data_IF_610286592650
#
_entry.id   IF_610286592650
#
_cell.length_a   1.000
_cell.length_b   1.000
_cell.length_c   1.000
_cell.angle_alpha   90.00
_cell.angle_beta   90.00
_cell.angle_gamma   90.00
#
_symmetry.space_group_name_H-M   'P 1'
#
loop_
_entity.id
_entity.type
_entity.pdbx_description
1 polymer ?
#
# COMPACT_ATOMS: atom_id res chain seq x y z
N UNK A 1 5.76 -19.83 25.41
CA UNK A 1 5.98 -18.44 24.49
C UNK A 1 5.82 -19.04 23.32
N UNK A 2 5.00 -18.11 22.13
CA UNK A 2 4.80 -18.14 21.12
C UNK A 2 6.31 -17.35 20.23
N UNK A 3 6.71 -18.49 19.67
CA UNK A 3 7.50 -18.26 18.93
C UNK A 3 7.34 -16.62 18.00
N UNK A 4 7.85 -15.44 17.84
CA UNK A 4 8.02 -14.96 16.91
C UNK A 4 8.10 -15.10 15.54
N UNK A 5 6.89 -15.91 14.76
CA UNK A 5 7.36 -16.40 13.57
C UNK A 5 7.49 -14.85 12.87
N UNK A 6 8.76 -14.95 12.32
CA UNK A 6 9.22 -13.63 11.45
C UNK A 6 8.84 -14.44 10.25
N UNK A 7 7.97 -13.56 9.92
CA UNK A 7 7.69 -13.62 8.60
C UNK A 7 8.76 -13.65 7.39
N UNK A 8 9.53 -14.94 6.99
CA UNK A 8 11.09 -14.84 6.13
C UNK A 8 9.90 -14.38 4.72
N UNK A 9 10.41 -12.63 4.86
CA UNK A 9 9.49 -12.51 2.80
C UNK A 9 10.98 -12.03 2.25
N UNK A 10 10.74 -12.44 1.24
CA UNK A 10 11.76 -12.42 0.05
C UNK A 10 11.83 -10.23 -0.02
N UNK A 11 13.35 -10.56 -0.50
CA UNK A 11 13.56 -9.01 -0.54
C UNK A 11 12.27 -7.97 -1.40
N UNK A 12 11.98 -8.87 -2.26
CA UNK A 12 10.80 -8.04 -3.68
C UNK A 12 9.60 -7.80 -2.61
N UNK A 13 9.51 -8.28 -1.84
CA UNK A 13 8.34 -8.00 -1.48
C UNK A 13 8.64 -6.87 0.22
N UNK A 14 10.00 -7.02 0.59
CA UNK A 14 10.28 -5.85 1.37
C UNK A 14 10.55 -4.25 1.01
N UNK A 15 11.19 -4.47 -0.21
CA UNK A 15 10.96 -3.68 -1.01
C UNK A 15 9.67 -2.78 -1.71
N UNK A 16 8.83 -3.53 -1.83
CA UNK A 16 7.33 -3.12 -1.89
C UNK A 16 7.08 -2.75 -0.89
N UNK A 17 7.01 -2.89 0.34
CA UNK A 17 6.91 -2.56 1.36
C UNK A 17 6.89 -1.45 2.09
N UNK A 18 8.32 -1.26 1.80
CA UNK A 18 8.98 0.48 2.21
C UNK A 18 8.51 1.47 1.12
N UNK A 19 8.78 0.91 -0.24
CA UNK A 19 8.28 2.05 -0.92
C UNK A 19 6.61 2.22 -0.95
N UNK A 20 5.37 1.14 -0.21
CA UNK A 20 4.34 1.74 0.04
C UNK A 20 4.02 2.73 1.51
N UNK A 21 5.26 2.85 2.27
CA UNK A 21 5.59 3.66 3.48
C UNK A 21 5.82 5.00 3.02
N UNK A 22 6.84 4.93 2.35
CA UNK A 22 7.41 5.86 1.30
C UNK A 22 7.02 6.89 0.67
N UNK A 23 6.29 6.27 -0.31
CA UNK A 23 5.65 6.75 -1.32
C UNK A 23 4.87 6.04 -2.18
N UNK A 24 3.59 5.87 -1.01
CA UNK A 24 2.15 5.57 -1.26
C UNK A 24 1.47 5.62 -2.61
N UNK A 25 1.66 6.93 -2.90
CA UNK A 25 1.07 7.50 -4.06
C UNK A 25 1.94 7.25 -5.49
N UNK A 26 3.09 6.84 -5.49
CA UNK A 26 3.94 6.41 -6.56
C UNK A 26 4.02 4.76 -6.73
N UNK A 27 3.65 3.99 -5.70
CA UNK A 27 3.37 2.95 -5.47
C UNK A 27 1.92 2.45 -6.17
N UNK A 28 0.42 3.41 -6.38
CA UNK A 28 -0.31 2.94 -7.14
C UNK A 28 0.10 3.05 -8.42
N UNK A 29 0.46 4.65 -8.91
CA UNK A 29 0.84 4.81 -9.95
C UNK A 29 1.72 3.73 -11.21
N UNK A 30 2.43 3.19 -10.65
CA UNK A 30 3.73 2.48 -11.02
C UNK A 30 2.68 1.22 -11.25
N UNK A 31 2.33 0.65 -10.30
CA UNK A 31 1.20 -0.62 -10.18
C UNK A 31 -0.18 -0.32 -11.74
N UNK A 32 -0.39 0.83 -11.82
CA UNK A 32 -1.96 0.89 -12.99
C UNK A 32 -0.89 1.06 -14.19
N UNK A 33 0.63 1.64 -14.30
CA UNK A 33 0.83 1.68 -15.40
C UNK A 33 1.47 0.41 -15.84
N UNK A 34 2.16 -0.15 -15.06
CA UNK A 34 2.38 -1.41 -15.16
C UNK A 34 1.56 -2.78 -15.77
N UNK A 35 0.49 -2.40 -14.98
CA UNK A 35 -1.09 -3.67 -15.55
C UNK A 35 -1.79 -2.55 -16.54
N UNK A 36 -1.76 -1.78 -17.54
CA UNK A 36 -2.23 -0.66 -18.52
C UNK A 36 -3.38 -0.17 -17.57
N UNK A 37 -3.60 -0.01 -16.58
CA UNK A 37 -5.33 0.07 -16.04
C UNK A 37 -5.13 1.92 -16.11
N UNK A 38 -6.75 2.20 -16.33
CA UNK A 38 -6.78 3.74 -16.34
C UNK A 38 -7.32 4.12 -15.40
N UNK A 39 -7.40 5.52 -14.09
CA UNK A 39 -7.70 5.47 -13.40
C UNK A 39 -9.40 5.12 -12.66
N UNK A 40 -10.34 4.94 -14.34
CA UNK A 40 -11.33 4.42 -14.02
C UNK A 40 -11.26 3.45 -13.38
N UNK A 41 -10.75 2.27 -14.14
CA UNK A 41 -10.83 0.94 -13.87
C UNK A 41 -10.01 0.40 -12.38
N UNK A 42 -9.01 1.27 -12.31
CA UNK A 42 -8.48 0.82 -11.18
C UNK A 42 -9.42 1.30 -9.82
N UNK A 43 -10.24 2.46 -9.79
CA UNK A 43 -11.07 2.91 -8.89
C UNK A 43 -12.44 2.41 -8.47
N UNK A 44 -12.89 1.06 -10.11
CA UNK A 44 -13.70 0.68 -9.91
C UNK A 44 -13.52 -0.99 -9.21
N UNK A 45 -11.94 -0.99 -9.02
CA UNK A 45 -11.90 -2.29 -8.45
C UNK A 45 -12.01 -2.27 -6.93
N UNK A 46 -11.98 -0.71 -6.50
CA UNK A 46 -11.14 -0.04 -5.21
C UNK A 46 -12.73 0.40 -4.20
N UNK A 47 -13.85 0.18 -5.60
CA UNK A 47 -15.09 0.58 -5.05
C UNK A 47 -14.97 2.73 -4.17
N UNK A 48 -14.18 3.46 -5.23
CA UNK A 48 -14.27 4.61 -5.03
C UNK A 48 -14.06 5.53 -7.05
N UNK A 49 -13.89 6.92 -6.41
CA UNK A 49 -13.95 7.87 -7.53
C UNK A 49 -12.53 7.51 -8.37
N UNK A 50 -12.41 7.58 -9.73
CA UNK A 50 -11.28 8.01 -10.29
C UNK A 50 -10.54 9.70 -9.80
N UNK A 51 -11.47 10.45 -9.61
CA UNK A 51 -10.63 11.65 -9.10
C UNK A 51 -10.01 11.74 -7.72
N UNK A 52 -10.47 10.55 -6.74
CA UNK A 52 -9.88 10.30 -5.60
C UNK A 52 -8.49 8.96 -5.85
N UNK A 53 -8.22 8.23 -6.99
CA UNK A 53 -6.87 7.84 -7.45
C UNK A 53 -6.17 8.45 -8.26
N UNK A 54 -6.40 9.33 -8.41
CA UNK A 54 -5.78 10.52 -9.26
C UNK A 54 -5.10 11.38 -7.99
N UNK A 55 -5.60 12.03 -6.97
CA UNK A 55 -5.22 13.03 -5.99
C UNK A 55 -4.32 11.88 -5.05
N UNK A 56 -4.45 10.13 -4.77
CA UNK A 56 -4.08 9.92 -4.10
C UNK A 56 -2.32 9.66 -4.60
N UNK A 57 -2.44 8.82 -6.00
CA UNK A 57 -1.32 9.07 -7.25
C UNK A 57 -0.16 10.47 -6.88
N UNK A 58 -0.90 11.46 -6.75
CA UNK A 58 -0.08 13.11 -7.11
C UNK A 58 0.40 13.34 -5.63
N UNK A 59 -0.10 12.41 -4.39
CA UNK A 59 0.30 12.88 -2.98
C UNK A 59 -0.63 13.85 -2.24
N UNK A 60 -1.48 14.42 -3.34
CA UNK A 60 -2.01 15.57 -2.87
C UNK A 60 -3.14 15.54 -1.66
N UNK A 61 -3.34 14.33 -1.51
CA UNK A 61 -4.61 13.98 -0.48
C UNK A 61 -3.79 12.69 0.61
N UNK A 62 -3.95 13.30 2.32
CA UNK A 62 -4.09 11.97 2.60
C UNK A 62 -4.62 10.80 2.49
N UNK A 63 -3.92 9.80 2.37
CA UNK A 63 -5.09 8.32 2.31
C UNK A 63 -4.73 7.85 3.54
N UNK A 64 -6.43 7.84 4.34
CA UNK A 64 -6.24 6.72 5.34
C UNK A 64 -5.83 5.42 5.52
N UNK A 65 -5.24 5.01 6.35
CA UNK A 65 -5.23 3.94 6.91
C UNK A 65 -5.94 2.81 6.15
N UNK A 66 -7.26 2.48 6.58
CA UNK A 66 -8.15 1.53 5.93
C UNK A 66 -8.34 1.71 4.76
N UNK A 67 -8.25 3.12 4.10
CA UNK A 67 -8.35 3.40 2.10
C UNK A 67 -6.97 2.41 1.92
N UNK A 68 -5.49 2.50 2.75
CA UNK A 68 -4.48 1.94 2.17
C UNK A 68 -4.91 0.54 2.22
N UNK A 69 -5.09 0.14 3.25
CA UNK A 69 -5.30 -1.06 3.23
C UNK A 69 -6.48 -1.89 2.07
N UNK A 70 -7.49 -1.37 2.26
CA UNK A 70 -8.54 -1.58 0.70
C UNK A 70 -7.41 -1.67 -0.78
N UNK A 71 -6.52 -0.60 -1.09
CA UNK A 71 -6.20 -0.14 -1.88
C UNK A 71 -4.46 -1.51 -2.48
N UNK A 72 -4.48 -1.78 -1.34
CA UNK A 72 -3.26 -2.81 -1.71
C UNK A 72 -4.05 -4.19 -1.68
N UNK A 73 -4.93 -4.26 -1.31
CA UNK A 73 -5.88 -5.72 -1.06
C UNK A 73 -6.52 -5.84 -2.70
N UNK A 74 -7.39 -4.80 -2.75
CA UNK A 74 -8.18 -4.88 -3.88
C UNK A 74 -7.91 -4.00 -5.03
N UNK A 75 -6.50 -3.57 -5.03
CA UNK A 75 -6.67 -2.47 -5.89
C UNK A 75 -5.06 -2.84 -6.82
N UNK A 76 -4.22 -3.48 -5.92
CA UNK A 76 -2.73 -3.64 -6.27
C UNK A 76 -2.74 -5.02 -6.27
N UNK A 77 -3.85 -6.09 -5.65
CA UNK A 77 -3.84 -7.29 -5.34
C UNK A 77 -2.70 -8.29 -4.23
N UNK A 78 -2.44 -7.18 -2.96
CA UNK A 78 -1.64 -7.55 -1.98
C UNK A 78 -2.17 -8.80 -1.64
N UNK A 79 -1.60 -9.96 -1.25
CA UNK A 79 -1.77 -10.89 -0.37
C UNK A 79 -1.77 -10.21 1.44
N UNK A 80 -2.70 -11.17 2.52
CA UNK A 80 -3.02 -10.64 3.71
C UNK A 80 -1.35 -10.40 4.25
N UNK A 81 -0.49 -11.45 4.09
CA UNK A 81 0.92 -11.36 4.73
C UNK A 81 1.06 -10.15 4.34
N UNK A 82 1.41 -9.63 2.67
CA UNK A 82 1.78 -7.87 2.27
C UNK A 82 1.58 -7.36 3.05
N UNK A 83 0.19 -7.64 3.32
CA UNK A 83 -0.54 -6.42 4.29
C UNK A 83 0.06 -6.56 5.46
N UNK A 84 -0.07 -7.07 6.19
CA UNK A 84 0.49 -7.35 7.64
C UNK A 84 1.76 -7.16 7.99
N UNK A 85 2.62 -6.94 7.12
CA UNK A 85 4.17 -6.45 6.95
C UNK A 85 3.70 -5.16 6.94
N UNK A 86 3.27 -4.32 5.75
CA UNK A 86 2.89 -3.43 5.41
C UNK A 86 2.36 -2.44 6.66
N UNK A 87 1.62 -3.11 7.73
CA UNK A 87 0.77 -2.27 9.08
C UNK A 87 2.28 -2.29 10.10
N UNK A 88 2.50 -3.55 10.47
CA UNK A 88 3.73 -4.03 11.20
C UNK A 88 4.74 -2.59 10.86
N UNK A 89 5.51 -2.72 9.90
CA UNK A 89 6.26 -1.64 9.47
C UNK A 89 5.95 -0.17 9.14
N UNK A 90 4.37 0.24 9.04
CA UNK A 90 4.03 1.57 9.42
C UNK A 90 3.98 1.96 11.16
N UNK A 91 3.60 1.27 11.70
CA UNK A 91 3.62 1.11 12.84
C UNK A 91 4.93 1.47 13.64
N UNK A 92 5.97 0.47 13.21
CA UNK A 92 7.76 0.42 13.74
C UNK A 92 7.97 1.86 13.56
N UNK A 93 7.71 2.51 12.41
CA UNK A 93 8.22 3.76 11.54
C UNK A 93 7.75 5.15 12.69
N UNK A 94 6.24 4.95 12.44
CA UNK A 94 5.56 5.64 13.50
C UNK A 94 6.24 6.17 15.26
N UNK A 95 6.25 4.59 16.10
CA UNK A 95 7.14 4.51 16.77
C UNK A 95 8.14 4.88 17.14
N UNK A 96 8.92 5.17 16.01
CA UNK A 96 10.67 5.14 15.98
C UNK A 96 10.79 6.69 15.73
N UNK A 97 9.55 7.57 15.16
CA UNK A 97 10.06 9.13 14.63
C UNK A 97 8.53 9.84 15.95
N UNK A 98 8.43 8.93 16.88
CA UNK A 98 7.68 9.91 17.98
C UNK A 98 8.37 9.24 19.40
N UNK A 99 9.90 8.91 19.14
CA UNK A 99 10.37 8.61 20.54
C UNK A 99 11.65 9.57 20.93
#
# INVERSE_FOLDING_TARGET
MRAEERIEMDQQTLERVRKAIDDFGGLIKDYREKEALTLDSLASRIDCSASYIFRAERGSKIVPIHMRVRILEKGLNWKASEIECFLVETVREYEQKNR
#
